data_IF_225490273814
#
_entry.id   IF_225490273814
#
_cell.length_a   1.000
_cell.length_b   1.000
_cell.length_c   1.000
_cell.angle_alpha   90.00
_cell.angle_beta   90.00
_cell.angle_gamma   90.00
#
_symmetry.space_group_name_H-M   'P 1'
#
loop_
_entity.id
_entity.type
_entity.pdbx_description
1 polymer ?
#
# COMPACT_ATOMS: atom_id res chain seq x y z
N UNK A 1 -29.15 -2.50 16.73
CA UNK A 1 -28.29 -2.52 16.20
C UNK A 1 -28.55 -1.63 14.65
N UNK A 2 -27.49 -0.68 14.52
CA UNK A 2 -28.12 0.39 13.36
C UNK A 2 -28.06 -0.50 12.18
N UNK A 3 -28.77 -0.49 11.23
CA UNK A 3 -28.82 -1.40 9.72
C UNK A 3 -27.62 -0.99 8.82
N UNK A 4 -27.07 0.13 9.17
CA UNK A 4 -25.91 0.54 8.71
C UNK A 4 -24.78 -0.08 8.70
N UNK A 5 -24.50 -0.59 10.18
CA UNK A 5 -23.87 -1.58 10.21
C UNK A 5 -23.64 -2.86 10.01
N UNK A 6 -25.32 -3.41 9.87
CA UNK A 6 -25.38 -5.16 9.06
C UNK A 6 -25.11 -4.82 7.49
N UNK A 7 -25.29 -4.33 7.18
CA UNK A 7 -25.17 -3.90 5.54
C UNK A 7 -23.30 -4.17 5.29
N UNK A 8 -22.49 -3.04 6.03
CA UNK A 8 -21.16 -2.97 6.18
C UNK A 8 -20.45 -4.48 6.64
N UNK A 9 -21.42 -5.05 7.28
CA UNK A 9 -20.78 -6.79 7.81
C UNK A 9 -20.99 -7.58 6.66
N UNK A 10 -22.24 -7.38 6.09
CA UNK A 10 -22.49 -7.78 4.91
C UNK A 10 -21.87 -8.14 3.33
N UNK A 11 -21.54 -6.82 3.47
CA UNK A 11 -20.20 -6.55 1.94
C UNK A 11 -19.52 -6.99 2.49
N UNK A 12 -19.00 -6.57 4.09
CA UNK A 12 -17.34 -7.01 4.07
C UNK A 12 -16.90 -8.47 3.74
N UNK A 13 -18.18 -9.65 4.54
CA UNK A 13 -18.15 -11.35 4.70
C UNK A 13 -18.13 -11.48 2.82
N UNK A 14 -19.15 -11.08 2.44
CA UNK A 14 -18.87 -11.27 0.51
C UNK A 14 -17.57 -11.02 -0.21
N UNK A 15 -16.62 -10.12 0.14
CA UNK A 15 -15.10 -9.69 -0.32
C UNK A 15 -14.62 -11.07 0.29
N UNK A 16 -14.80 -11.05 1.74
CA UNK A 16 -13.41 -12.09 2.36
C UNK A 16 -13.94 -13.30 1.74
N UNK A 17 -15.36 -14.05 1.33
CA UNK A 17 -15.60 -15.17 1.34
C UNK A 17 -15.04 -15.78 -0.34
N UNK A 18 -15.53 -14.26 -1.32
CA UNK A 18 -14.45 -13.85 -2.78
C UNK A 18 -13.07 -13.96 -2.77
N UNK A 19 -12.54 -13.39 -2.20
CA UNK A 19 -10.79 -14.00 -1.62
C UNK A 19 -10.73 -15.78 -1.19
N UNK A 20 -11.13 -15.67 -0.40
CA UNK A 20 -11.42 -16.89 0.40
C UNK A 20 -11.17 -18.43 -0.21
N UNK A 21 -12.10 -18.30 -1.49
CA UNK A 21 -12.63 -19.46 -2.48
C UNK A 21 -12.04 -19.03 -3.87
N UNK A 22 -11.64 -18.10 -4.44
CA UNK A 22 -10.62 -17.84 -4.72
C UNK A 22 -8.69 -18.42 -4.58
N UNK A 23 -8.52 -18.27 -3.36
CA UNK A 23 -7.59 -18.42 -2.54
C UNK A 23 -6.79 -20.13 -2.88
N UNK A 24 -8.14 -20.71 -2.31
CA UNK A 24 -8.08 -22.16 -1.17
C UNK A 24 -8.59 -23.05 -2.52
N UNK A 25 -9.11 -22.03 -3.75
CA UNK A 25 -9.64 -23.35 -4.60
C UNK A 25 -10.35 -24.53 -4.43
N UNK A 26 -10.85 -24.15 -3.52
CA UNK A 26 -12.05 -25.84 -2.88
C UNK A 26 -13.47 -25.45 -3.66
N UNK A 27 -13.85 -24.24 -3.95
CA UNK A 27 -15.20 -23.97 -4.92
C UNK A 27 -14.45 -22.47 -5.84
N UNK A 28 -15.09 -22.71 -7.31
CA UNK A 28 -14.94 -21.23 -7.57
C UNK A 28 -15.33 -20.29 -7.16
N UNK A 29 -14.75 -18.94 -7.10
CA UNK A 29 -15.45 -17.60 -6.74
C UNK A 29 -16.52 -16.94 -7.60
N UNK A 30 -17.63 -16.22 -7.07
CA UNK A 30 -18.93 -16.01 -7.51
C UNK A 30 -18.23 -14.76 -8.99
N UNK A 31 -16.95 -14.43 -8.50
CA UNK A 31 -16.50 -13.49 -9.32
C UNK A 31 -14.95 -13.72 -9.61
N UNK A 32 -14.35 -13.01 -10.16
CA UNK A 32 -12.74 -13.09 -10.24
C UNK A 32 -12.25 -11.62 -8.89
N UNK A 33 -11.88 -11.77 -7.78
CA UNK A 33 -11.44 -10.47 -6.56
C UNK A 33 -10.38 -9.28 -7.02
N UNK A 34 -10.55 -8.25 -7.18
CA UNK A 34 -9.80 -7.76 -7.28
C UNK A 34 -9.01 -7.15 -6.14
N UNK A 35 -7.87 -7.56 -5.73
CA UNK A 35 -6.52 -6.51 -5.05
C UNK A 35 -5.97 -5.55 -5.68
N UNK A 36 -5.77 -4.61 -5.32
CA UNK A 36 -4.83 -3.58 -5.77
C UNK A 36 -3.84 -2.90 -5.11
N UNK A 37 -2.58 -3.16 -5.79
CA UNK A 37 -1.22 -2.76 -5.61
C UNK A 37 -1.37 -1.69 -6.27
N UNK A 38 -1.80 -0.54 -5.71
CA UNK A 38 -1.63 0.94 -5.73
C UNK A 38 -0.33 2.26 -5.65
N UNK A 39 0.41 1.32 -5.23
CA UNK A 39 1.71 2.34 -5.15
C UNK A 39 1.46 3.34 -3.87
N UNK A 40 2.02 4.62 -4.54
CA UNK A 40 2.05 5.93 -3.89
C UNK A 40 0.31 6.48 -4.75
N UNK A 41 -0.51 6.15 -5.32
CA UNK A 41 -1.84 6.79 -6.06
C UNK A 41 -2.46 6.79 -4.87
N UNK A 42 -2.96 6.55 -3.57
CA UNK A 42 -3.71 6.85 -2.67
C UNK A 42 -2.92 8.50 -2.01
N UNK A 43 -1.91 8.32 -1.93
CA UNK A 43 -0.86 9.81 -1.72
C UNK A 43 -1.58 10.95 -2.66
N UNK A 44 -0.96 10.63 -4.09
CA UNK A 44 -1.86 11.64 -5.25
C UNK A 44 -2.63 11.61 -5.12
N UNK A 45 -3.86 10.71 -4.95
CA UNK A 45 -5.33 11.65 -5.04
C UNK A 45 -5.49 12.29 -3.94
N UNK A 46 -4.96 11.84 -2.91
CA UNK A 46 -5.26 13.32 -2.30
C UNK A 46 -4.59 14.67 -1.77
N UNK A 47 -3.39 14.37 -2.90
CA UNK A 47 -2.90 16.08 -3.05
C UNK A 47 -1.70 15.84 -2.17
N UNK A 48 -1.31 14.92 -1.20
CA UNK A 48 -0.07 14.32 -1.09
C UNK A 48 1.06 14.04 -1.64
N UNK A 49 2.38 15.08 -0.89
CA UNK A 49 4.01 14.33 -1.63
C UNK A 49 4.16 12.71 -0.83
N UNK A 50 4.91 11.79 -1.76
CA UNK A 50 5.35 11.13 -1.49
C UNK A 50 6.44 10.83 0.06
N UNK A 51 6.79 11.81 0.24
CA UNK A 51 6.98 12.29 1.86
C UNK A 51 6.53 12.06 2.84
N UNK A 52 5.17 12.78 2.48
CA UNK A 52 4.28 13.29 3.69
C UNK A 52 3.66 11.38 3.81
N UNK A 53 3.78 10.50 3.07
CA UNK A 53 2.90 9.15 3.34
C UNK A 53 4.05 8.61 3.95
N UNK A 54 5.51 8.57 3.84
CA UNK A 54 6.16 7.92 4.50
C UNK A 54 6.69 8.27 5.87
N UNK A 55 6.19 9.72 6.43
CA UNK A 55 6.62 9.71 7.68
C UNK A 55 5.20 10.28 8.28
N UNK A 56 4.38 10.20 8.26
CA UNK A 56 2.97 10.77 8.71
C UNK A 56 2.11 9.66 8.71
N UNK A 57 2.03 8.92 9.66
CA UNK A 57 0.42 7.41 9.54
C UNK A 57 -0.48 8.20 9.63
N UNK A 58 -1.08 9.24 9.94
CA UNK A 58 -2.53 9.76 9.83
C UNK A 58 -2.71 10.27 8.12
N UNK A 59 -1.90 10.75 7.93
CA UNK A 59 -2.00 11.33 6.21
C UNK A 59 -1.95 10.52 5.35
N UNK A 60 -1.04 9.07 5.76
CA UNK A 60 -1.44 7.69 5.11
C UNK A 60 -2.33 7.02 5.43
N UNK A 61 -2.85 7.22 6.49
CA UNK A 61 -4.09 6.31 6.77
C UNK A 61 -5.37 6.68 5.91
N UNK A 62 -5.90 8.19 6.42
CA UNK A 62 -6.28 8.72 5.45
C UNK A 62 -6.67 8.78 3.98
N UNK A 63 -5.33 9.02 3.54
CA UNK A 63 -5.39 8.23 2.04
C UNK A 63 -5.85 7.66 1.15
N UNK A 64 -5.42 6.53 1.89
CA UNK A 64 -5.52 4.75 1.95
C UNK A 64 -7.46 4.36 1.82
N UNK A 65 -7.70 5.12 3.16
CA UNK A 65 -9.05 4.71 3.59
C UNK A 65 -9.98 5.63 2.58
N UNK A 66 -9.86 7.02 1.92
CA UNK A 66 -10.67 7.37 1.14
C UNK A 66 -10.04 6.76 -0.51
N UNK A 67 -9.34 6.25 -0.49
CA UNK A 67 -9.03 5.54 -2.13
C UNK A 67 -9.49 4.16 -1.90
N UNK A 68 -9.66 3.37 -0.82
CA UNK A 68 -10.20 2.31 -0.61
C UNK A 68 -12.19 2.41 -0.44
N UNK A 69 -12.28 3.28 -0.31
CA UNK A 69 -13.67 4.26 0.30
C UNK A 69 -14.07 4.30 -1.42
N UNK A 70 -13.42 4.78 -2.19
CA UNK A 70 -13.97 5.56 -3.42
C UNK A 70 -13.99 4.02 -4.16
N UNK A 71 -12.65 3.21 -4.60
CA UNK A 71 -12.46 2.18 -5.32
C UNK A 71 -13.34 0.86 -5.12
N UNK A 72 -13.76 1.03 -3.56
CA UNK A 72 -14.32 -0.41 -3.06
C UNK A 72 -13.40 -1.70 -3.28
N UNK A 73 -12.00 -1.61 -3.77
CA UNK A 73 -11.73 -3.25 -4.21
C UNK A 73 -11.98 -4.40 -2.60
N UNK A 74 -11.52 -5.60 -3.42
CA UNK A 74 -11.84 -6.13 -2.35
C UNK A 74 -10.70 -6.84 -1.04
N UNK A 75 -9.56 -6.38 -1.47
CA UNK A 75 -8.41 -5.85 -0.43
C UNK A 75 -7.48 -4.80 -0.99
N UNK A 76 -7.35 -4.13 -0.18
CA UNK A 76 -6.46 -3.21 -0.41
C UNK A 76 -4.83 -3.33 0.11
N UNK A 77 -3.48 -3.17 -0.49
CA UNK A 77 -2.63 -3.29 0.06
C UNK A 77 -2.46 -1.81 0.76
N UNK A 78 -1.93 -2.35 2.14
CA UNK A 78 -1.83 -1.13 3.43
C UNK A 78 -0.30 -0.63 3.10
N UNK A 79 -0.44 1.06 3.21
CA UNK A 79 0.43 1.81 3.28
C UNK A 79 1.66 1.21 3.75
N UNK A 80 1.57 0.79 4.78
CA UNK A 80 3.36 0.24 5.60
C UNK A 80 3.75 -0.37 4.29
N UNK A 81 3.37 -1.49 3.34
CA UNK A 81 3.65 -2.47 2.15
C UNK A 81 4.02 -1.58 1.10
N UNK A 82 2.92 -0.91 0.78
CA UNK A 82 3.14 -0.14 -0.11
C UNK A 82 4.29 1.09 -0.43
N UNK A 83 4.17 1.74 0.83
CA UNK A 83 5.56 2.71 1.36
C UNK A 83 6.01 2.25 2.14
N UNK A 84 7.37 1.91 1.97
CA UNK A 84 8.17 1.22 3.02
C UNK A 84 8.47 2.29 3.99
N UNK A 85 8.17 2.64 5.15
CA UNK A 85 8.43 3.81 5.99
C UNK A 85 9.46 4.19 6.31
N UNK A 86 9.69 5.43 6.12
CA UNK A 86 10.88 6.12 5.61
C UNK A 86 11.46 5.79 7.01
N UNK A 87 10.80 5.87 8.35
CA UNK A 87 11.63 5.53 9.84
C UNK A 87 12.48 4.64 9.62
N UNK A 88 12.25 3.37 9.07
CA UNK A 88 12.72 1.81 9.30
C UNK A 88 14.09 2.32 8.22
N UNK A 89 13.96 2.43 7.04
CA UNK A 89 15.24 3.51 6.29
C UNK A 89 15.91 4.26 7.08
N UNK A 90 15.44 5.38 7.52
CA UNK A 90 16.58 6.12 9.08
C UNK A 90 17.23 5.31 9.63
N UNK A 91 16.41 4.00 10.37
CA UNK A 91 16.95 3.80 11.38
C UNK A 91 17.92 2.55 10.96
N UNK A 92 17.78 2.22 9.91
CA UNK A 92 18.91 1.03 9.08
C UNK A 92 19.59 1.27 8.49
N UNK A 93 19.87 2.90 8.57
CA UNK A 93 21.06 3.29 7.21
C UNK A 93 20.48 2.85 6.30
N UNK A 94 19.96 3.11 5.65
CA UNK A 94 19.21 2.14 4.23
C UNK A 94 20.25 2.32 2.92
N UNK A 95 20.84 1.97 2.19
CA UNK A 95 21.74 2.46 1.46
C UNK A 95 21.23 2.01 -0.28
N UNK A 96 20.49 1.00 -0.46
CA UNK A 96 20.22 0.59 -1.60
C UNK A 96 19.38 1.49 -2.38
N UNK A 97 18.23 1.84 -1.52
CA UNK A 97 17.35 3.13 -2.36
C UNK A 97 17.86 4.53 -1.48
N UNK A 98 17.70 5.95 -2.42
CA UNK A 98 17.09 6.83 -1.97
C UNK A 98 15.38 7.03 -1.90
N UNK A 99 15.09 7.43 -0.89
CA UNK A 99 13.87 8.10 -1.21
C UNK A 99 13.64 9.60 -0.46
N UNK A 100 12.01 9.74 -0.39
CA UNK A 100 11.93 11.28 -0.32
C UNK A 100 12.54 11.17 1.01
N UNK A 101 13.38 12.69 0.75
CA UNK A 101 13.74 13.06 2.02
C UNK A 101 15.32 12.94 2.29
N UNK A 102 15.69 11.80 1.39
CA UNK A 102 16.70 10.87 1.82
C UNK A 102 17.34 10.95 0.15
N UNK A 103 18.22 11.77 -0.41
CA UNK A 103 18.84 11.79 -1.76
C UNK A 103 17.50 11.90 -3.01
N UNK A 104 16.35 11.56 -2.62
CA UNK A 104 15.53 12.03 -3.51
C UNK A 104 15.03 13.21 -3.01
N UNK A 105 14.62 14.15 -3.90
CA UNK A 105 12.86 14.92 -3.64
C UNK A 105 11.81 14.31 -3.25
N UNK A 106 11.20 15.56 -2.35
CA UNK A 106 10.01 14.89 -1.69
C UNK A 106 8.92 14.29 -2.30
N UNK A 107 8.65 15.05 -3.57
CA UNK A 107 7.55 14.86 -4.21
C UNK A 107 7.71 13.58 -5.19
N UNK A 108 8.98 13.48 -5.28
CA UNK A 108 9.30 11.58 -5.99
C UNK A 108 9.25 10.77 -5.24
N UNK A 109 9.16 9.52 -5.85
CA UNK A 109 8.97 8.10 -4.92
C UNK A 109 10.57 7.24 -5.00
N UNK A 110 10.40 6.63 -4.73
CA UNK A 110 11.96 5.62 -4.55
C UNK A 110 12.93 5.66 -5.60
N UNK A 111 13.83 5.76 -5.38
CA UNK A 111 15.11 5.32 -6.57
C UNK A 111 15.91 4.63 -6.49
N UNK A 112 16.03 3.33 -6.96
CA UNK A 112 17.04 2.48 -6.69
C UNK A 112 18.68 2.91 -6.97
N UNK A 113 19.52 3.27 -6.54
CA UNK A 113 20.79 3.35 -6.13
C UNK A 113 21.63 2.34 -7.10
N UNK A 114 21.62 1.81 -8.11
CA UNK A 114 22.58 0.71 -8.75
C UNK A 114 24.31 0.88 -8.78
N UNK A 115 24.71 0.43 -8.36
CA UNK A 115 26.27 0.32 -7.89
C UNK A 115 27.04 -0.96 -8.59
N UNK A 116 28.20 -1.02 -8.78
CA UNK A 116 28.79 -2.25 -8.88
C UNK A 116 28.74 -3.06 -7.70
N UNK A 117 28.41 -4.26 -7.54
CA UNK A 117 27.92 -4.83 -5.93
C UNK A 117 29.09 -6.01 -5.82
N UNK A 118 29.37 -6.61 -7.10
CA UNK A 118 30.56 -7.82 -6.92
C UNK A 118 31.25 -7.12 -7.91
N UNK A 119 32.20 -7.08 -7.19
CA UNK A 119 33.67 -6.98 -7.40
C UNK A 119 34.54 -8.41 -7.79
N UNK A 120 35.50 -8.80 -8.85
CA UNK A 120 35.86 -9.69 -9.23
C UNK A 120 37.15 -10.34 -8.80
N UNK A 121 37.07 -9.60 -6.94
CA UNK A 121 37.58 -10.16 -5.47
C UNK A 121 36.29 -10.36 -4.54
N UNK A 122 35.24 -10.48 -5.01
CA UNK A 122 34.54 -10.59 -4.11
C UNK A 122 33.89 -12.66 -3.81
#
# INVERSE_FOLDING_TARGET
MQPERAWADLIYKARAATLEDAMLLRKPPDRVPVCTFAQFYPADSAGLAPYDVLYDRGKATEAWLTYARALQPDAIVPFSTAAVAGPVFDLLDFRLFRWPGHGAPRETTFQYVEREWMLPDE
#
